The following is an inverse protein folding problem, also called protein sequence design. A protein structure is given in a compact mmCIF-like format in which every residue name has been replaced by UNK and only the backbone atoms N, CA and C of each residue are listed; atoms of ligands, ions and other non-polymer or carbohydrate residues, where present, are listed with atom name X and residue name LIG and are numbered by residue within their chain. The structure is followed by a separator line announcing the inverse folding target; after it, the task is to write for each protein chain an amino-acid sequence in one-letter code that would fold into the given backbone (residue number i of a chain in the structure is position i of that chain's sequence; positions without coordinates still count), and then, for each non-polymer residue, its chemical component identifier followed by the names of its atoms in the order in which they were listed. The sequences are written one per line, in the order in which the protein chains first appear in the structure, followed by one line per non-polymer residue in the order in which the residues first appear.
data_IF_822034284267
#
_entry.id   IF_822034284267
#
_cell.length_a   1.000
_cell.length_b   1.000
_cell.length_c   1.000
_cell.angle_alpha   90.00
_cell.angle_beta   90.00
_cell.angle_gamma   90.00
#
_symmetry.space_group_name_H-M   'P 1'
#
loop_
_entity.id
_entity.type
_entity.pdbx_description
1 polymer ?
#
# COMPACT_ATOMS: atom_id res chain seq x y z
N UNK A 1 -6.11 10.12 -14.73
CA UNK A 1 -5.99 8.82 -14.08
C UNK A 1 -7.82 8.40 -14.52
N UNK A 2 -7.94 7.06 -15.16
CA UNK A 2 -9.13 6.66 -15.48
C UNK A 2 -9.58 5.54 -14.62
N UNK A 3 -10.63 6.02 -14.27
CA UNK A 3 -11.10 4.77 -13.01
C UNK A 3 -12.31 4.15 -13.38
N UNK A 4 -12.09 2.83 -14.06
CA UNK A 4 -12.98 2.01 -14.67
C UNK A 4 -12.78 0.77 -13.51
N UNK A 5 -14.15 -0.56 -13.78
CA UNK A 5 -14.49 -1.61 -13.11
C UNK A 5 -13.80 -1.66 -11.39
N UNK A 6 -14.29 -0.91 -10.64
CA UNK A 6 -13.92 -0.72 -9.45
C UNK A 6 -15.41 -0.71 -8.53
N UNK A 7 -15.91 -1.94 -8.31
CA UNK A 7 -17.36 -1.71 -7.71
C UNK A 7 -16.84 -2.02 -6.03
N UNK A 8 -18.10 -1.75 -5.92
CA UNK A 8 -18.03 -1.43 -4.13
C UNK A 8 -17.91 -2.77 -4.02
N UNK A 9 -17.43 -2.56 -2.71
CA UNK A 9 -16.77 -4.02 -2.27
C UNK A 9 -16.02 -4.02 -1.02
N UNK A 10 -16.15 -5.13 -0.32
CA UNK A 10 -15.52 -5.71 1.05
C UNK A 10 -14.38 -6.11 1.01
N UNK A 11 -12.42 -5.78 1.84
CA UNK A 11 -11.30 -6.02 1.32
C UNK A 11 -11.29 -6.83 3.07
N UNK A 12 -11.41 -8.06 3.20
CA UNK A 12 -10.97 -8.66 4.59
C UNK A 12 -8.91 -8.72 4.07
N UNK A 13 -7.72 -7.74 4.62
CA UNK A 13 -7.10 -7.78 4.72
C UNK A 13 -6.37 -9.19 5.36
N UNK A 14 -6.59 -9.60 6.64
CA UNK A 14 -6.28 -10.82 6.97
C UNK A 14 -5.77 -11.82 6.07
N UNK A 15 -6.77 -12.54 4.51
CA UNK A 15 -6.60 -12.78 4.08
C UNK A 15 -5.83 -12.76 2.71
N UNK A 16 -4.84 -11.93 2.96
CA UNK A 16 -4.00 -11.37 1.94
C UNK A 16 -2.95 -11.35 2.74
N UNK A 17 -1.75 -12.42 1.52
CA UNK A 17 -0.60 -12.31 2.52
C UNK A 17 0.58 -11.07 1.96
N UNK A 18 1.03 -10.91 3.33
CA UNK A 18 2.01 -9.84 3.39
C UNK A 18 2.91 -10.16 2.45
N UNK A 19 3.68 -9.16 1.80
CA UNK A 19 5.30 -8.88 1.36
C UNK A 19 6.21 -8.34 2.07
N UNK A 20 7.32 -8.62 1.85
CA UNK A 20 8.12 -7.90 2.48
C UNK A 20 9.36 -7.18 1.61
N UNK A 21 9.16 -5.51 2.24
CA UNK A 21 10.05 -4.52 1.27
C UNK A 21 10.68 -3.91 1.92
N UNK A 22 12.05 -3.51 1.69
CA UNK A 22 13.46 -3.23 2.13
C UNK A 22 13.42 -1.93 1.51
N UNK A 23 13.08 -1.02 3.12
CA UNK A 23 13.97 0.98 2.85
C UNK A 23 15.48 0.89 2.76
N UNK A 24 15.33 1.97 2.56
CA UNK A 24 17.15 2.30 3.07
C UNK A 24 17.22 2.32 4.13
N UNK A 25 15.79 2.37 5.25
CA UNK A 25 16.13 1.77 6.56
C UNK A 25 14.99 0.72 7.14
N UNK A 26 15.06 0.08 7.80
CA UNK A 26 13.60 -0.40 8.22
C UNK A 26 13.29 -1.42 7.01
N UNK A 27 11.43 -2.28 6.97
CA UNK A 27 10.99 -2.52 6.32
C UNK A 27 9.66 -2.29 6.40
N UNK A 28 9.28 -2.17 4.82
CA UNK A 28 7.45 -2.28 4.76
C UNK A 28 7.02 -3.53 4.61
N UNK A 29 5.70 -3.76 5.40
CA UNK A 29 5.33 -4.89 5.08
C UNK A 29 3.71 -4.35 4.22
N UNK A 30 3.54 -5.28 3.29
CA UNK A 30 2.31 -4.86 2.51
C UNK A 30 1.45 -6.19 2.36
N UNK A 31 0.34 -5.65 2.14
CA UNK A 31 -1.11 -6.10 1.57
C UNK A 31 -1.18 -6.02 0.08
N UNK A 32 -1.72 -6.18 -0.54
CA UNK A 32 -1.94 -5.62 -1.76
C UNK A 32 -2.97 -6.38 -2.79
N UNK A 33 -3.90 -5.26 -3.00
CA UNK A 33 -5.10 -5.55 -3.80
C UNK A 33 -4.61 -4.60 -5.11
N UNK A 34 -5.30 -5.05 -6.38
CA UNK A 34 -5.52 -5.25 -7.59
C UNK A 34 -6.88 -4.77 -8.19
N UNK A 35 -6.71 -3.64 -8.69
CA UNK A 35 -8.74 -3.00 -8.63
C UNK A 35 -8.20 -2.28 -10.17
N UNK A 36 -8.15 -3.50 -11.39
CA UNK A 36 -7.83 -2.73 -12.40
C UNK A 36 -6.68 -2.09 -12.93
N UNK A 37 -6.61 -0.62 -12.74
CA UNK A 37 -5.45 0.50 -13.20
C UNK A 37 -4.86 1.17 -11.77
N UNK A 38 -5.87 0.43 -10.21
CA UNK A 38 -5.72 0.90 -8.83
C UNK A 38 -5.35 -0.21 -8.12
N UNK A 39 -3.89 0.06 -7.63
CA UNK A 39 -3.17 -0.44 -6.41
C UNK A 39 -3.76 -0.03 -4.96
N UNK A 40 -4.44 -0.89 -4.52
CA UNK A 40 -4.88 -0.42 -2.99
C UNK A 40 -3.74 -1.66 -2.17
N UNK A 41 -2.67 -0.93 -1.40
CA UNK A 41 -2.32 -1.31 -0.83
C UNK A 41 -2.70 -0.94 0.94
N UNK A 42 -2.70 -2.34 1.96
CA UNK A 42 -2.90 -1.92 3.43
C UNK A 42 -0.60 -2.15 3.88
N UNK A 43 0.09 -0.63 4.04
CA UNK A 43 0.87 -0.68 4.69
C UNK A 43 1.43 -0.62 5.78
N UNK A 44 2.10 -1.48 6.77
CA UNK A 44 3.07 -1.26 7.89
C UNK A 44 4.22 -0.76 7.74
N UNK A 45 4.77 0.41 8.31
CA UNK A 45 6.20 0.53 8.40
C UNK A 45 6.84 0.00 9.90
N UNK A 46 7.87 -0.64 9.79
CA UNK A 46 8.65 -0.67 11.19
C UNK A 46 9.89 0.83 11.28
N UNK A 47 9.51 1.13 12.37
CA UNK A 47 10.08 2.02 13.25
C UNK A 47 11.33 2.88 12.35
N UNK A 48 11.53 3.55 11.99
CA UNK A 48 12.39 4.70 11.04
C UNK A 48 13.04 4.23 9.92
N UNK A 49 11.65 3.34 9.50
CA UNK A 49 11.74 3.75 7.58
C UNK A 49 11.64 4.56 6.45
N UNK A 50 12.45 4.58 5.96
CA UNK A 50 12.41 5.67 4.93
C UNK A 50 13.10 4.60 3.60
N UNK A 51 11.90 5.46 2.70
CA UNK A 51 12.22 4.64 1.14
C UNK A 51 12.36 6.58 0.12
N UNK A 52 13.72 6.08 -0.24
CA UNK A 52 14.02 7.32 -1.41
C UNK A 52 14.08 6.84 -2.34
N UNK A 53 12.62 6.59 -2.69
CA UNK A 53 11.38 6.74 -4.02
C UNK A 53 10.78 7.48 -4.58
N UNK A 54 10.59 8.47 -5.70
CA UNK A 54 9.66 8.94 -6.25
C UNK A 54 8.58 8.34 -7.41
N UNK A 55 7.45 8.43 -7.20
CA UNK A 55 6.47 7.52 -8.02
C UNK A 55 5.77 8.70 -8.53
N UNK A 56 5.51 8.71 -10.10
CA UNK A 56 4.96 9.39 -11.04
C UNK A 56 3.55 9.47 -10.79
N UNK A 57 3.21 8.30 -10.66
CA UNK A 57 1.88 7.68 -10.53
C UNK A 57 0.82 8.26 -9.82
N UNK A 58 1.43 9.15 -8.84
CA UNK A 58 0.70 9.80 -7.49
C UNK A 58 0.04 8.93 -6.34
N UNK A 59 0.06 9.35 -4.88
CA UNK A 59 -0.39 8.37 -4.06
C UNK A 59 -1.58 9.26 -3.72
N UNK A 60 -2.46 8.26 -2.44
CA UNK A 60 -3.55 8.78 -1.26
C UNK A 60 -3.17 8.17 -0.90
N UNK A 61 -3.48 8.80 0.57
CA UNK A 61 -2.95 8.03 1.80
C UNK A 61 -4.04 8.18 2.66
N UNK A 62 -4.43 7.19 3.48
CA UNK A 62 -5.25 6.91 4.62
C UNK A 62 -4.46 6.48 5.51
N UNK A 63 -3.99 7.82 6.90
CA UNK A 63 -3.21 7.06 8.13
C UNK A 63 -4.47 6.80 8.90
N UNK A 64 -4.19 5.11 9.35
CA UNK A 64 -4.85 4.47 10.05
C UNK A 64 -4.38 4.04 11.45
N UNK A 65 -2.67 4.42 11.87
CA UNK A 65 -2.01 4.64 13.25
C UNK A 65 -0.40 5.05 13.02
N UNK A 66 -0.40 5.28 13.63
CA UNK A 66 1.58 5.96 14.14
C UNK A 66 1.21 7.55 13.51
N UNK A 67 2.48 7.83 13.25
CA UNK A 67 3.01 9.40 13.03
C UNK A 67 3.97 9.67 11.37
#
# INVERSE_FOLDING_TARGET
MDMKNIPFGLSDWSQIEPTQHAGETGMATWRTQQFDNIRVRQVEYSPGYLADHWCTKGHILLCLEGE
#
